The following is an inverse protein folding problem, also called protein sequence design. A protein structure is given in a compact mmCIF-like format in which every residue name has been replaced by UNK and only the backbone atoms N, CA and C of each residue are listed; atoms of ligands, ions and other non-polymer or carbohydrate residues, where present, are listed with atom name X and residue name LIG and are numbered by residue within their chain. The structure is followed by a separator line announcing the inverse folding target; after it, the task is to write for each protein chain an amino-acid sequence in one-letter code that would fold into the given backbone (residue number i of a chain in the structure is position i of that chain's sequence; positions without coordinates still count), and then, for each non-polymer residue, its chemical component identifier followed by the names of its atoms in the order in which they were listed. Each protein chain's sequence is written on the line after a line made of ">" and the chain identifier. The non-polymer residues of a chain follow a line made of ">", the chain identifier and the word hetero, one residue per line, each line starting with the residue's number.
data_IF_514076697773
#
_entry.id   IF_514076697773
#
_cell.length_a   1.000
_cell.length_b   1.000
_cell.length_c   1.000
_cell.angle_alpha   90.00
_cell.angle_beta   90.00
_cell.angle_gamma   90.00
#
_symmetry.space_group_name_H-M   'P 1'
#
loop_
_entity.id
_entity.type
_entity.pdbx_description
1 polymer ?
#
# COMPACT_ATOMS: atom_id res chain seq x y z
N UNK A 1 -23.10 -8.51 11.80
CA UNK A 1 -24.38 -7.94 11.13
C UNK A 1 -24.03 -6.82 11.06
N UNK A 2 -24.35 -6.02 10.27
CA UNK A 2 -24.20 -4.91 10.23
C UNK A 2 -25.66 -4.50 10.55
N UNK A 3 -25.36 -3.06 10.78
CA UNK A 3 -27.16 -2.32 11.73
C UNK A 3 -27.74 -2.02 10.24
N UNK A 4 -29.11 -1.79 10.26
CA UNK A 4 -29.63 -0.93 9.52
C UNK A 4 -29.81 0.34 9.14
N UNK A 5 -28.80 1.39 10.28
CA UNK A 5 -28.64 2.46 9.72
C UNK A 5 -27.37 2.77 8.75
N UNK A 6 -26.52 1.33 9.07
CA UNK A 6 -25.35 1.19 8.03
C UNK A 6 -25.47 0.99 6.92
N UNK A 7 -26.79 -0.02 6.73
CA UNK A 7 -27.41 -0.57 5.44
C UNK A 7 -27.68 0.70 4.85
N UNK A 8 -29.06 1.31 5.31
CA UNK A 8 -29.48 2.32 4.57
C UNK A 8 -28.40 3.73 3.76
N UNK A 9 -27.69 3.50 4.74
CA UNK A 9 -26.31 4.77 4.64
C UNK A 9 -25.27 3.93 3.53
N UNK A 10 -25.46 2.91 3.21
CA UNK A 10 -25.05 2.03 2.02
C UNK A 10 -26.02 2.37 0.98
N UNK A 11 -27.38 2.54 0.54
CA UNK A 11 -28.54 2.16 -0.16
C UNK A 11 -28.20 4.22 -0.41
N UNK A 12 -28.14 4.70 0.16
CA UNK A 12 -28.15 6.16 -0.26
C UNK A 12 -27.06 6.60 -1.16
N UNK A 13 -25.98 5.91 -1.17
CA UNK A 13 -24.73 6.05 -1.81
C UNK A 13 -24.92 5.41 -3.57
N UNK A 14 -24.25 6.18 -4.46
CA UNK A 14 -24.22 5.75 -5.88
C UNK A 14 -23.55 4.44 -5.50
N UNK A 15 -23.79 3.68 -6.30
CA UNK A 15 -23.01 2.27 -7.12
C UNK A 15 -21.45 2.30 -6.94
N UNK A 16 -20.86 3.01 -7.43
CA UNK A 16 -19.30 3.05 -7.29
C UNK A 16 -19.22 3.46 -6.08
N UNK A 17 -19.98 5.00 -4.93
CA UNK A 17 -19.30 4.91 -3.81
C UNK A 17 -19.43 4.04 -2.68
N UNK A 18 -20.89 3.26 -3.21
CA UNK A 18 -20.99 2.10 -2.47
C UNK A 18 -20.23 0.97 -2.61
N UNK A 19 -19.72 0.82 -3.33
CA UNK A 19 -18.55 0.08 -3.83
C UNK A 19 -17.23 0.23 -3.15
N UNK A 20 -16.38 1.12 -2.71
CA UNK A 20 -15.58 1.85 -2.54
C UNK A 20 -15.57 2.05 -0.36
N UNK A 21 -16.94 2.08 -0.53
CA UNK A 21 -17.11 2.04 1.09
C UNK A 21 -17.41 0.59 1.69
N UNK A 22 -17.97 -0.38 1.23
CA UNK A 22 -17.56 -1.95 1.61
C UNK A 22 -16.38 -2.17 2.36
N UNK A 23 -15.56 -1.45 1.69
CA UNK A 23 -14.32 -2.26 2.60
C UNK A 23 -13.81 -1.18 3.51
N UNK A 24 -14.43 -0.43 4.09
CA UNK A 24 -14.66 0.93 4.93
C UNK A 24 -15.40 0.40 5.85
N UNK A 25 -16.79 0.13 5.71
CA UNK A 25 -17.59 -0.53 6.26
C UNK A 25 -17.00 -2.10 6.78
N UNK A 26 -16.24 -2.95 6.05
CA UNK A 26 -15.72 -3.90 6.69
C UNK A 26 -14.69 -3.97 7.51
N UNK A 27 -13.98 -2.85 7.68
CA UNK A 27 -13.15 -2.37 9.11
C UNK A 27 -13.87 -2.02 9.92
N UNK A 28 -14.60 -1.39 9.87
CA UNK A 28 -15.06 -1.13 11.33
C UNK A 28 -15.91 -2.15 11.80
N UNK A 29 -16.46 -2.93 11.21
CA UNK A 29 -17.18 -3.85 11.88
C UNK A 29 -16.55 -5.08 11.71
N UNK A 30 -15.29 -5.44 11.69
CA UNK A 30 -14.75 -6.75 11.10
C UNK A 30 -15.22 -7.64 10.52
N UNK A 31 -15.60 -7.18 9.46
CA UNK A 31 -15.98 -7.87 8.53
C UNK A 31 -15.37 -7.75 7.48
N UNK A 32 -15.48 -8.98 5.99
CA UNK A 32 -14.90 -8.40 4.97
C UNK A 32 -15.44 -7.83 3.49
N UNK A 33 -15.26 -7.29 2.82
CA UNK A 33 -15.78 -6.78 1.93
C UNK A 33 -16.77 -7.07 1.39
N UNK A 34 -16.93 -7.95 1.02
CA UNK A 34 -17.62 -9.00 0.51
C UNK A 34 -18.62 -9.53 1.03
N UNK A 35 -18.43 -9.92 2.70
CA UNK A 35 -19.23 -10.50 3.72
C UNK A 35 -20.45 -9.40 3.65
N UNK A 36 -19.42 -7.58 3.66
CA UNK A 36 -20.87 -6.79 4.09
C UNK A 36 -21.81 -6.28 2.91
N UNK A 37 -20.93 -6.82 1.41
CA UNK A 37 -21.64 -6.68 0.29
C UNK A 37 -23.14 -7.48 0.03
N UNK A 38 -22.53 -8.84 0.39
CA UNK A 38 -23.73 -10.07 1.17
C UNK A 38 -24.66 -9.47 1.70
N UNK A 39 -24.48 -8.78 2.86
CA UNK A 39 -25.77 -8.69 4.19
C UNK A 39 -26.54 -7.46 3.28
N UNK A 40 -26.05 -6.36 2.28
CA UNK A 40 -26.19 -5.76 1.82
C UNK A 40 -27.64 -5.91 0.77
N UNK A 41 -27.02 -6.67 0.04
CA UNK A 41 -27.55 -7.38 -1.10
C UNK A 41 -28.95 -8.22 -0.16
N UNK A 42 -28.97 -9.06 0.78
CA UNK A 42 -29.50 -9.39 1.38
C UNK A 42 -30.96 -9.23 2.52
N UNK A 43 -30.54 -7.59 2.99
CA UNK A 43 -31.18 -6.81 3.10
C UNK A 43 -31.99 -6.06 1.92
N UNK A 44 -31.52 -5.88 1.06
CA UNK A 44 -32.26 -5.10 0.02
C UNK A 44 -33.20 -6.15 -0.88
N UNK A 45 -32.45 -7.18 -1.32
CA UNK A 45 -33.55 -8.39 -1.55
C UNK A 45 -35.12 -9.03 -0.86
N UNK A 46 -34.78 -8.80 0.70
CA UNK A 46 -36.03 -8.88 1.89
C UNK A 46 -35.04 -10.26 2.22
N UNK A 47 -34.37 -10.91 2.06
CA UNK A 47 -33.76 -12.29 1.93
C UNK A 47 -32.90 -12.71 3.31
N UNK A 48 -33.10 -13.31 4.44
CA UNK A 48 -32.43 -14.07 5.61
C UNK A 48 -31.07 -14.21 5.33
N UNK A 49 -29.93 -13.85 5.08
CA UNK A 49 -28.90 -14.49 4.90
C UNK A 49 -28.46 -16.01 6.00
N UNK A 50 -27.96 -17.16 4.96
CA UNK A 50 -28.06 -18.11 5.51
C UNK A 50 -26.47 -18.21 5.93
N UNK A 51 -25.46 -18.55 6.78
CA UNK A 51 -23.69 -18.47 6.55
C UNK A 51 -23.16 -19.51 5.11
N UNK A 52 -23.06 -18.88 4.16
CA UNK A 52 -22.54 -19.96 3.44
C UNK A 52 -21.30 -20.03 3.49
N UNK A 53 -21.01 -21.47 3.90
CA UNK A 53 -19.40 -21.96 4.07
C UNK A 53 -19.10 -22.06 2.54
N UNK A 54 -18.26 -21.02 2.36
CA UNK A 54 -17.03 -21.17 0.83
C UNK A 54 -15.62 -22.18 1.10
N UNK A 55 -15.69 -23.50 1.03
CA UNK A 55 -14.18 -23.54 1.24
C UNK A 55 -13.34 -22.87 -0.07
N UNK A 56 -12.22 -22.93 0.45
CA UNK A 56 -11.50 -22.03 -0.21
C UNK A 56 -10.92 -23.23 -1.22
N UNK A 57 -10.46 -23.12 -3.02
CA UNK A 57 -10.19 -23.72 -3.84
C UNK A 57 -9.37 -23.25 -4.47
N UNK A 58 -8.05 -23.64 -4.58
CA UNK A 58 -6.51 -23.18 -4.73
C UNK A 58 -7.31 -23.39 -7.01
N UNK A 59 -7.10 -22.26 -7.38
CA UNK A 59 -6.86 -22.08 -8.84
C UNK A 59 -6.11 -21.14 -9.34
N UNK A 60 -4.47 -21.28 -10.24
CA UNK A 60 -3.65 -21.10 -10.07
C UNK A 60 -4.22 -19.36 -10.83
N UNK A 61 -3.02 -18.36 -11.27
CA UNK A 61 -2.70 -17.20 -12.17
C UNK A 61 -3.41 -16.72 -13.13
N UNK A 62 -4.63 -16.48 -13.27
CA UNK A 62 -5.05 -15.70 -14.47
C UNK A 62 -4.57 -14.55 -14.56
N UNK A 63 -3.54 -13.89 -15.46
CA UNK A 63 -3.34 -13.04 -14.95
C UNK A 63 -4.44 -11.82 -15.94
N UNK A 64 -5.28 -11.30 -14.86
CA UNK A 64 -6.33 -10.30 -15.13
C UNK A 64 -5.78 -8.82 -16.49
N UNK A 65 -5.52 -9.58 -17.46
CA UNK A 65 -5.66 -8.07 -18.42
C UNK A 65 -6.23 -6.90 -18.29
N UNK A 66 -5.74 -5.88 -18.11
CA UNK A 66 -7.18 -4.53 -18.15
C UNK A 66 -6.64 -3.75 -16.63
N UNK A 67 -6.30 -3.99 -15.63
CA UNK A 67 -6.35 -2.65 -14.71
C UNK A 67 -6.39 -1.57 -15.34
N UNK A 68 -7.16 -0.87 -15.42
CA UNK A 68 -6.98 0.88 -16.04
C UNK A 68 -6.67 0.81 -14.62
N UNK A 69 -5.54 1.55 -14.79
CA UNK A 69 -4.09 2.25 -13.57
C UNK A 69 -4.81 3.38 -12.86
N UNK A 70 -5.10 2.59 -11.27
CA UNK A 70 -6.08 3.66 -10.61
C UNK A 70 -4.72 5.37 -10.32
N UNK A 71 -5.18 6.05 -11.39
CA UNK A 71 -4.56 7.45 -11.17
C UNK A 71 -4.86 8.15 -10.04
N UNK A 72 -4.03 7.93 -8.82
CA UNK A 72 -3.91 8.76 -7.70
C UNK A 72 -3.82 10.38 -8.22
N UNK A 73 -4.60 10.91 -7.77
CA UNK A 73 -5.58 12.05 -7.64
C UNK A 73 -3.97 13.39 -7.71
N UNK A 74 -3.52 12.98 -6.50
CA UNK A 74 -1.93 13.77 -6.26
C UNK A 74 -1.05 12.65 -5.90
N UNK A 75 -0.13 12.45 -7.08
CA UNK A 75 1.23 11.23 -7.22
C UNK A 75 2.15 12.16 -6.47
N UNK A 76 2.60 13.34 -6.22
CA UNK A 76 3.45 14.11 -5.14
C UNK A 76 3.73 13.19 -4.17
N UNK A 77 2.46 13.08 -2.69
CA UNK A 77 2.30 11.83 -2.30
C UNK A 77 3.07 10.82 -1.52
N UNK A 78 3.13 10.44 -3.18
CA UNK A 78 3.55 8.94 -3.19
C UNK A 78 4.75 8.40 -3.70
N UNK A 79 5.39 9.93 -4.32
CA UNK A 79 6.82 10.54 -4.62
C UNK A 79 7.74 9.94 -3.46
N UNK A 80 8.76 8.95 -3.48
CA UNK A 80 10.13 9.76 -2.49
C UNK A 80 10.22 10.67 -2.32
N UNK A 81 10.71 11.37 -1.47
CA UNK A 81 11.36 12.25 -1.58
C UNK A 81 13.13 12.76 -2.10
N UNK A 82 12.19 12.92 -3.61
CA UNK A 82 13.29 13.36 -4.40
C UNK A 82 12.83 14.81 -4.15
N UNK A 83 14.47 15.46 -3.87
CA UNK A 83 14.53 17.00 -3.45
C UNK A 83 15.61 17.03 -4.55
N UNK A 84 14.60 17.88 -5.99
CA UNK A 84 14.98 18.00 -7.13
C UNK A 84 15.82 19.18 -6.93
N UNK A 85 15.85 19.73 -6.13
CA UNK A 85 17.07 21.15 -5.73
C UNK A 85 18.51 20.62 -6.66
N UNK A 86 18.92 21.57 -7.14
CA UNK A 86 20.52 21.22 -8.13
C UNK A 86 21.04 21.13 -6.79
N UNK A 87 21.44 21.12 -6.10
CA UNK A 87 22.00 20.61 -4.50
C UNK A 87 21.73 18.69 -4.58
N UNK A 88 20.72 18.27 -4.65
CA UNK A 88 19.93 16.84 -4.52
C UNK A 88 21.00 16.39 -5.54
N UNK A 89 20.34 16.73 -6.71
CA UNK A 89 20.63 16.41 -8.12
C UNK A 89 22.60 16.29 -7.98
N UNK A 90 22.97 17.72 -7.46
CA UNK A 90 24.84 17.58 -7.10
C UNK A 90 25.14 16.12 -6.84
N UNK A 91 24.36 15.64 -5.56
CA UNK A 91 25.12 14.96 -4.51
C UNK A 91 24.71 13.29 -5.01
N UNK A 92 23.34 13.68 -5.31
CA UNK A 92 23.16 12.11 -6.32
C UNK A 92 24.32 11.73 -7.32
N UNK A 93 24.65 12.42 -7.96
CA UNK A 93 25.69 12.72 -9.07
C UNK A 93 26.99 12.37 -8.94
N UNK A 94 27.10 12.48 -7.05
CA UNK A 94 28.81 11.56 -6.04
C UNK A 94 28.43 10.73 -6.10
N UNK A 95 27.69 9.59 -5.92
CA UNK A 95 27.10 8.66 -5.55
C UNK A 95 27.43 7.50 -6.29
N UNK A 96 28.42 6.84 -7.01
CA UNK A 96 29.02 6.11 -7.79
C UNK A 96 29.14 4.59 -7.26
N UNK A 97 28.27 4.23 -6.19
CA UNK A 97 28.62 2.61 -5.69
C UNK A 97 27.73 2.45 -4.59
N UNK A 98 26.71 1.81 -4.37
CA UNK A 98 25.75 1.23 -3.28
C UNK A 98 26.36 0.04 -2.66
N UNK A 99 26.63 0.45 -1.39
CA UNK A 99 27.05 -0.91 -0.15
C UNK A 99 26.24 -0.97 0.85
N UNK A 100 26.25 -2.20 1.01
CA UNK A 100 25.25 -2.78 2.25
C UNK A 100 25.80 -2.15 4.09
N UNK A 101 25.43 -1.51 4.72
CA UNK A 101 25.53 -1.56 6.41
C UNK A 101 25.99 -2.34 6.79
N UNK A 102 26.50 -2.94 7.08
CA UNK A 102 27.02 -4.72 8.24
C UNK A 102 26.19 -4.93 9.31
N UNK A 103 25.41 -3.24 9.74
CA UNK A 103 25.21 -2.98 11.18
C UNK A 103 23.72 -3.14 10.91
N UNK A 104 22.83 -3.05 9.98
CA UNK A 104 21.17 -2.78 9.89
C UNK A 104 21.45 -3.22 8.48
N UNK A 105 22.04 -3.62 7.31
CA UNK A 105 21.78 -4.27 5.85
C UNK A 105 20.90 -3.33 5.22
N UNK A 106 20.86 -1.79 5.54
CA UNK A 106 20.54 -0.89 4.64
C UNK A 106 21.35 -0.33 3.70
N UNK A 107 21.06 -0.38 2.34
CA UNK A 107 21.47 0.17 1.45
C UNK A 107 22.30 1.71 1.59
N UNK A 108 23.33 2.23 1.03
CA UNK A 108 23.85 2.99 1.58
C UNK A 108 24.57 3.67 -0.07
N UNK A 109 24.46 4.72 -0.56
CA UNK A 109 25.04 5.18 -1.81
C UNK A 109 26.28 6.03 -1.02
N UNK A 110 27.28 5.38 -1.44
CA UNK A 110 28.65 5.91 -1.17
C UNK A 110 29.55 6.58 -2.76
N UNK A 111 30.23 7.81 -3.01
CA UNK A 111 31.52 8.00 -3.66
C UNK A 111 32.74 6.85 -4.15
N UNK A 112 32.57 6.69 -5.03
CA UNK A 112 33.96 5.91 -5.19
C UNK A 112 35.41 6.47 -4.48
N UNK A 113 35.63 7.46 -4.04
CA UNK A 113 37.09 8.17 -3.20
C UNK A 113 36.87 7.12 -2.36
N UNK A 114 38.18 6.52 -2.02
CA UNK A 114 38.69 5.60 -0.17
C UNK A 114 39.55 6.58 -0.08
N UNK A 115 39.82 6.58 0.92
CA UNK A 115 39.22 6.46 2.54
C UNK A 115 38.09 7.00 2.68
N UNK A 116 36.90 6.98 3.07
CA UNK A 116 35.87 7.38 3.59
C UNK A 116 35.16 6.88 5.12
N UNK A 117 35.04 8.08 5.69
CA UNK A 117 33.78 7.67 6.82
C UNK A 117 32.21 8.18 6.85
N UNK A 118 31.90 6.97 6.67
CA UNK A 118 30.59 7.49 6.03
C UNK A 118 29.43 6.80 7.76
N UNK A 119 28.39 7.63 8.20
CA UNK A 119 26.99 7.72 8.85
C UNK A 119 26.08 7.28 8.29
N UNK A 120 25.75 5.57 8.61
CA UNK A 120 24.56 5.34 8.07
C UNK A 120 23.15 6.08 8.46
N UNK A 121 22.24 6.61 7.87
CA UNK A 121 21.61 7.35 8.20
C UNK A 121 20.34 6.63 8.82
N UNK A 122 20.54 4.81 8.52
CA UNK A 122 19.22 4.28 9.36
C UNK A 122 19.82 3.99 10.48
N UNK A 123 20.97 3.63 11.02
CA UNK A 123 21.15 3.19 12.20
C UNK A 123 22.22 4.39 13.10
N UNK A 124 22.61 5.15 12.37
CA UNK A 124 23.94 5.94 13.20
C UNK A 124 24.95 5.50 12.91
N UNK A 125 25.61 4.28 12.60
CA UNK A 125 26.76 3.75 12.85
C UNK A 125 27.40 4.41 11.75
N UNK A 126 28.95 4.86 12.57
CA UNK A 126 30.19 5.32 11.81
C UNK A 126 31.07 4.13 11.03
N UNK A 127 31.21 4.33 10.09
CA UNK A 127 31.48 2.90 9.20
C UNK A 127 32.96 3.74 8.53
N UNK A 128 33.66 3.03 8.64
CA UNK A 128 35.16 3.27 7.71
C UNK A 128 35.73 2.45 6.64
N UNK A 129 34.97 2.86 5.27
CA UNK A 129 35.44 1.80 3.95
C UNK A 129 36.53 2.37 3.62
N UNK A 130 37.81 1.18 3.66
CA UNK A 130 39.28 1.06 3.02
C UNK A 130 39.12 0.74 1.87
N UNK A 131 40.10 0.93 0.72
CA UNK A 131 40.22 0.12 -0.15
C UNK A 131 40.11 -1.58 -0.82
#
# INVERSE_FOLDING_TARGET
>A
MLPAEALAKLDAMDDYDRMLAFSRFGSDYRMSAAEVEAQYNAWKSGDTVAPSTFTKTDAGPIAQSGQSANYIQDPSKFRAKYDPSREGRARQSQVEQAVICPECSAALGIPAVRPIKVTCPSCMAEITYTA
#
